data_IF_547096080338
#
_entry.id   IF_547096080338
#
_cell.length_a   1.000
_cell.length_b   1.000
_cell.length_c   1.000
_cell.angle_alpha   90.00
_cell.angle_beta   90.00
_cell.angle_gamma   90.00
#
_symmetry.space_group_name_H-M   'P 1'
#
loop_
_entity.id
_entity.type
_entity.pdbx_description
1 polymer ?
#
# COMPACT_ATOMS: atom_id res chain seq x y z
N UNK A 1 -9.43 4.22 12.36
CA UNK A 1 -10.26 5.62 11.69
C UNK A 1 -9.23 6.60 11.34
N UNK A 2 -8.56 7.11 12.13
CA UNK A 2 -7.49 8.47 11.68
C UNK A 2 -6.69 8.26 10.82
N UNK A 3 -5.72 7.22 10.76
CA UNK A 3 -4.87 6.98 9.96
C UNK A 3 -5.66 6.63 8.43
N UNK A 4 -6.72 6.04 8.02
CA UNK A 4 -7.22 5.87 6.82
C UNK A 4 -7.71 7.53 6.33
N UNK A 5 -8.17 8.26 7.59
CA UNK A 5 -8.53 9.58 6.86
C UNK A 5 -7.66 10.57 6.55
N UNK A 6 -6.39 10.50 6.92
CA UNK A 6 -5.01 11.40 6.75
C UNK A 6 -4.74 10.74 5.64
N UNK A 7 -4.67 9.77 5.26
CA UNK A 7 -4.23 9.27 3.48
C UNK A 7 -5.13 9.45 2.55
N UNK A 8 -6.96 9.54 3.07
CA UNK A 8 -7.97 9.64 1.93
C UNK A 8 -7.53 11.05 2.14
N UNK A 9 -7.33 12.03 2.57
CA UNK A 9 -7.39 13.62 2.48
C UNK A 9 -6.11 14.14 1.98
N UNK A 10 -5.24 13.27 1.86
CA UNK A 10 -4.18 13.17 0.70
C UNK A 10 -4.18 12.60 -0.67
N UNK A 11 -5.38 11.96 -0.38
CA UNK A 11 -5.58 11.36 -1.95
C UNK A 11 -4.75 10.10 -2.02
N UNK A 12 -4.44 9.73 -0.97
CA UNK A 12 -3.34 8.42 -1.43
C UNK A 12 -3.96 7.05 -1.16
N UNK A 13 -4.13 6.25 -2.32
CA UNK A 13 -4.94 4.95 -2.27
C UNK A 13 -3.95 4.01 -1.45
N UNK A 14 -4.53 3.35 -0.87
CA UNK A 14 -4.28 1.87 0.63
C UNK A 14 -4.70 0.81 0.30
N UNK A 15 -4.22 -0.09 0.72
CA UNK A 15 -5.12 -1.24 1.22
C UNK A 15 -5.34 -1.71 2.74
N UNK A 16 -6.10 -2.47 3.15
CA UNK A 16 -6.42 -3.27 4.81
C UNK A 16 -6.22 -4.24 4.71
N UNK A 17 -5.50 -4.79 5.61
CA UNK A 17 -5.19 -6.38 5.65
C UNK A 17 -5.39 -6.02 7.64
N UNK A 18 -6.32 -7.21 7.65
CA UNK A 18 -7.06 -6.98 9.40
C UNK A 18 -7.03 -8.58 9.31
N UNK A 19 -6.43 -8.92 10.38
CA UNK A 19 -5.91 -10.48 10.85
C UNK A 19 -6.80 -10.45 12.31
N UNK A 20 -6.59 -11.87 12.99
CA UNK A 20 -6.52 -12.35 13.66
C UNK A 20 -7.57 -11.82 14.35
N UNK A 21 -9.25 -12.51 14.16
CA UNK A 21 -10.40 -11.52 14.21
C UNK A 21 -10.44 -10.14 14.72
N UNK A 22 -9.99 -8.80 14.02
CA UNK A 22 -9.79 -7.76 13.90
C UNK A 22 -8.65 -7.11 15.22
N UNK A 23 -7.86 -8.31 15.94
CA UNK A 23 -6.60 -8.00 17.15
C UNK A 23 -5.40 -7.14 16.02
N UNK A 24 -5.26 -7.25 14.96
CA UNK A 24 -4.23 -6.93 13.53
C UNK A 24 -4.72 -6.09 12.57
N UNK A 25 -4.15 -4.84 12.52
CA UNK A 25 -4.90 -4.27 11.07
C UNK A 25 -2.94 -3.56 10.64
N UNK A 26 -3.13 -4.12 9.30
CA UNK A 26 -2.15 -3.83 8.38
C UNK A 26 -2.51 -2.54 7.10
N UNK A 27 -1.65 -1.25 6.99
CA UNK A 27 -2.51 -0.41 6.60
C UNK A 27 -1.16 -0.24 5.52
N UNK A 28 -1.35 -0.36 4.24
CA UNK A 28 -0.52 -0.63 3.23
C UNK A 28 -0.86 0.98 2.04
N UNK A 29 -0.17 1.89 1.93
CA UNK A 29 -0.22 2.75 0.76
C UNK A 29 -0.09 1.90 -0.31
N UNK A 30 -0.13 2.36 -1.86
CA UNK A 30 -1.03 2.01 -2.73
C UNK A 30 -0.93 2.51 -4.09
N UNK A 31 0.33 2.78 -4.81
CA UNK A 31 -0.04 3.64 -5.77
C UNK A 31 0.66 3.03 -7.20
N UNK A 32 -0.15 1.10 -7.15
CA UNK A 32 0.08 0.94 -8.54
C UNK A 32 -0.95 1.26 -9.25
N UNK A 33 -2.23 1.94 -9.53
CA UNK A 33 -3.10 2.03 -10.10
C UNK A 33 -2.81 3.90 -10.64
N UNK A 34 -2.12 4.52 -9.82
CA UNK A 34 -1.55 5.75 -10.35
C UNK A 34 -0.50 5.69 -11.10
N UNK A 35 0.57 4.64 -10.57
CA UNK A 35 1.60 4.20 -11.58
C UNK A 35 1.34 4.22 -13.02
N UNK A 36 0.29 2.94 -12.67
CA UNK A 36 -0.68 2.68 -14.12
C UNK A 36 -0.42 3.38 -15.09
N UNK A 37 -1.36 4.82 -14.49
CA UNK A 37 -1.92 6.03 -15.39
C UNK A 37 -0.62 7.20 -15.71
N UNK A 38 0.67 7.01 -15.20
CA UNK A 38 1.49 7.75 -15.36
C UNK A 38 2.26 6.94 -16.52
N UNK A 39 1.99 5.84 -16.72
CA UNK A 39 2.65 4.79 -17.75
C UNK A 39 4.34 4.66 -17.13
N UNK A 40 4.63 4.63 -16.07
CA UNK A 40 5.84 4.19 -15.62
C UNK A 40 5.98 2.81 -14.96
N UNK A 41 4.86 1.98 -15.59
CA UNK A 41 5.22 0.21 -15.20
C UNK A 41 5.18 0.13 -16.54
N UNK A 42 6.40 -0.78 -16.81
CA UNK A 42 6.55 -1.66 -17.84
C UNK A 42 5.76 -2.84 -18.21
N UNK A 43 5.78 -2.42 -19.66
CA UNK A 43 4.59 -3.18 -20.67
C UNK A 43 4.23 -4.83 -19.93
N UNK A 44 5.60 -5.53 -19.65
CA UNK A 44 6.34 -6.54 -19.84
C UNK A 44 5.74 -7.27 -18.10
N UNK A 45 5.47 -6.50 -17.10
CA UNK A 45 4.89 -5.92 -15.71
C UNK A 45 3.51 -6.13 -15.92
N UNK A 46 3.15 -5.23 -16.66
CA UNK A 46 1.37 -5.01 -16.80
C UNK A 46 0.89 -6.57 -17.54
N UNK A 47 1.41 -6.81 -18.56
CA UNK A 47 1.04 -7.96 -18.77
C UNK A 47 1.08 -9.38 -18.12
N UNK A 48 2.12 -9.50 -16.83
CA UNK A 48 1.27 -10.18 -15.60
C UNK A 48 -0.19 -10.40 -15.24
N UNK A 49 -1.01 -9.35 -15.88
CA UNK A 49 -2.07 -8.56 -15.23
C UNK A 49 -2.38 -8.91 -13.68
N UNK A 50 -0.82 -8.91 -13.15
CA UNK A 50 -1.13 -8.83 -11.40
C UNK A 50 -1.54 -7.72 -11.30
N UNK A 51 -2.48 -7.39 -9.94
CA UNK A 51 -2.67 -5.61 -9.64
C UNK A 51 -2.51 -6.37 -8.12
N UNK A 52 -1.57 -5.64 -7.49
CA UNK A 52 -1.13 -5.96 -5.97
C UNK A 52 -1.81 -5.24 -5.20
N UNK A 53 -2.43 -6.20 -5.13
CA UNK A 53 -3.77 -6.11 -3.58
C UNK A 53 -3.19 -6.12 -2.15
N UNK A 54 -4.11 -6.49 -1.03
CA UNK A 54 -3.85 -6.74 0.12
C UNK A 54 -3.60 -8.41 0.13
N UNK A 55 -3.50 -9.08 -0.81
CA UNK A 55 -3.07 -10.80 -1.06
C UNK A 55 -1.61 -10.89 -1.57
N UNK A 56 -1.00 -10.10 -2.45
CA UNK A 56 -0.06 -9.62 -3.20
C UNK A 56 1.04 -9.27 -2.41
N UNK A 57 0.29 -7.70 -2.07
CA UNK A 57 1.22 -7.27 -0.87
C UNK A 57 2.04 -7.82 0.31
N UNK A 58 0.85 -9.09 1.17
CA UNK A 58 0.94 -9.77 2.00
C UNK A 58 2.01 -10.56 1.39
N UNK A 59 2.31 -10.84 0.10
CA UNK A 59 2.96 -12.26 0.28
C UNK A 59 2.59 -13.32 -0.53
N UNK A 60 1.08 -13.36 -1.14
CA UNK A 60 0.67 -14.30 -1.67
C UNK A 60 0.31 -14.19 -2.80
N UNK A 61 0.90 -14.51 -3.43
CA UNK A 61 1.21 -13.82 -5.33
C UNK A 61 0.48 -14.79 -6.20
N UNK A 62 -0.46 -14.61 -6.92
CA UNK A 62 -1.20 -15.13 -7.88
C UNK A 62 -0.97 -15.00 -8.86
N UNK A 63 -0.20 -15.41 -9.85
CA UNK A 63 0.20 -15.61 -11.03
C UNK A 63 -1.06 -15.80 -11.80
N UNK A 64 -1.20 -15.03 -13.07
CA UNK A 64 -2.26 -15.68 -13.92
C UNK A 64 -2.05 -16.22 -15.42
N UNK A 65 -0.50 -16.48 -16.25
CA UNK A 65 -0.51 -16.85 -17.29
C UNK A 65 0.43 -18.18 -16.00
N UNK A 66 0.62 -19.48 -17.19
CA UNK A 66 1.69 -20.30 -16.83
C UNK A 66 3.06 -19.71 -17.00
N UNK A 67 2.81 -19.26 -17.88
CA UNK A 67 4.84 -18.68 -18.17
C UNK A 67 5.10 -18.07 -16.70
N UNK A 68 4.21 -16.51 -16.28
CA UNK A 68 4.64 -16.05 -15.65
C UNK A 68 5.15 -16.54 -14.08
N UNK A 69 4.28 -18.31 -14.06
CA UNK A 69 4.16 -18.65 -12.55
C UNK A 69 5.16 -19.69 -13.02
N UNK A 70 5.80 -19.83 -13.97
CA UNK A 70 7.44 -20.73 -14.06
C UNK A 70 8.60 -20.19 -13.91
N UNK A 71 8.41 -18.98 -14.04
CA UNK A 71 9.56 -17.78 -14.53
C UNK A 71 9.31 -17.02 -12.90
N UNK A 72 8.61 -16.62 -12.60
CA UNK A 72 8.65 -16.05 -11.17
C UNK A 72 10.19 -16.23 -10.43
N UNK A 73 10.18 -15.08 -10.09
CA UNK A 73 11.67 -15.17 -9.47
C UNK A 73 11.14 -13.59 -8.32
N UNK A 74 11.95 -14.28 -7.13
CA UNK A 74 12.06 -13.37 -6.07
C UNK A 74 12.62 -11.43 -6.55
N UNK A 75 13.06 -11.66 -7.37
CA UNK A 75 13.48 -10.45 -7.82
C UNK A 75 12.21 -9.64 -9.04
N UNK A 76 11.58 -10.33 -9.33
CA UNK A 76 9.86 -10.32 -10.45
C UNK A 76 9.28 -9.54 -9.58
N UNK A 77 9.03 -10.23 -8.33
CA UNK A 77 8.25 -10.10 -7.08
C UNK A 77 8.58 -8.54 -6.28
N UNK A 78 9.36 -8.53 -6.39
CA UNK A 78 10.07 -6.99 -5.80
C UNK A 78 9.97 -6.02 -6.76
N UNK A 79 10.17 -6.02 -7.95
CA UNK A 79 10.54 -5.01 -9.39
C UNK A 79 8.62 -5.06 -9.15
N UNK A 80 7.32 -5.86 -9.59
CA UNK A 80 6.32 -5.54 -9.18
C UNK A 80 5.69 -5.09 -8.05
N UNK A 81 6.22 -4.93 -6.66
CA UNK A 81 5.65 -4.42 -5.57
C UNK A 81 6.40 -2.92 -5.80
N UNK A 82 7.24 -2.98 -5.80
CA UNK A 82 7.79 -1.56 -5.95
C UNK A 82 6.92 -0.54 -6.82
N UNK A 83 6.36 -0.94 -7.82
CA UNK A 83 5.52 -0.37 -8.79
C UNK A 83 4.08 0.29 -7.82
N UNK A 84 3.91 -0.64 -6.95
CA UNK A 84 2.88 -0.41 -5.93
C UNK A 84 3.24 0.33 -4.40
N UNK A 85 4.46 0.85 -4.74
CA UNK A 85 5.06 1.54 -3.21
C UNK A 85 5.28 2.95 -3.71
N UNK A 86 5.30 2.90 -2.25
CA UNK A 86 5.75 4.74 -1.73
C UNK A 86 7.38 4.73 -2.37
N UNK A 87 7.87 5.77 -2.88
CA UNK A 87 8.88 6.41 -2.28
C UNK A 87 9.46 6.37 -0.78
N UNK A 88 10.95 5.98 -0.37
CA UNK A 88 10.94 6.57 0.83
C UNK A 88 11.09 8.22 1.25
N UNK A 89 10.57 9.18 0.30
CA UNK A 89 10.42 10.68 0.65
C UNK A 89 8.82 10.13 0.83
N UNK A 90 8.39 10.21 0.07
CA UNK A 90 6.83 9.63 0.33
C UNK A 90 6.26 9.13 1.52
N UNK A 91 6.68 7.98 1.58
CA UNK A 91 6.20 7.10 2.81
C UNK A 91 7.22 8.16 4.23
N UNK A 92 8.05 8.86 4.34
CA UNK A 92 8.77 9.17 5.56
C UNK A 92 7.78 10.53 6.16
N UNK A 93 6.90 11.32 4.74
CA UNK A 93 6.28 12.04 5.28
C UNK A 93 4.74 11.70 5.23
N UNK A 94 4.35 10.78 4.54
CA UNK A 94 3.06 10.06 5.60
C UNK A 94 3.14 9.72 6.78
N UNK A 95 4.15 8.85 7.25
CA UNK A 95 4.78 8.61 8.51
C UNK A 95 4.62 9.86 9.39
N UNK A 96 5.24 10.79 8.88
CA UNK A 96 5.26 12.45 9.56
C UNK A 96 3.21 12.67 9.85
N UNK A 97 2.76 13.08 8.83
CA UNK A 97 1.52 13.20 9.16
C UNK A 97 0.84 12.09 9.92
N UNK A 98 0.73 11.26 9.57
CA UNK A 98 0.38 9.93 10.83
C UNK A 98 0.31 10.29 12.47
N UNK A 99 1.94 10.33 12.50
CA UNK A 99 2.31 10.71 13.96
C UNK A 99 1.68 11.98 14.60
N UNK A 100 1.77 13.26 13.45
CA UNK A 100 1.16 14.51 13.72
C UNK A 100 -0.25 14.78 14.23
N UNK A 101 -0.82 13.92 13.46
CA UNK A 101 -2.48 13.66 13.40
C UNK A 101 -2.87 12.91 14.86
N UNK A 102 -2.15 12.04 15.61
CA UNK A 102 -1.79 10.93 16.16
C UNK A 102 -1.98 11.96 17.47
N UNK A 103 -0.77 12.70 18.16
CA UNK A 103 -0.23 13.49 18.70
C UNK A 103 -1.56 14.97 19.32
N UNK A 104 -2.34 15.20 18.07
CA UNK A 104 -3.29 16.66 18.07
C UNK A 104 -4.73 15.80 18.59
N UNK A 105 -4.65 14.39 18.32
CA UNK A 105 -6.31 13.39 18.82
C UNK A 105 -6.06 13.42 20.01
N UNK A 106 -4.67 13.35 20.69
CA UNK A 106 -4.42 12.85 22.46
C UNK A 106 -4.45 13.60 23.04
N UNK A 107 -3.97 15.29 22.51
CA UNK A 107 -4.16 16.44 23.34
C UNK A 107 -5.81 16.83 23.25
N UNK A 108 -6.48 16.50 22.30
CA UNK A 108 -7.86 17.25 22.30
C UNK A 108 -8.72 16.12 23.47
N UNK A 109 -8.40 15.33 24.37
CA UNK A 109 -9.27 14.78 25.22
C UNK A 109 -9.39 15.44 26.26
N UNK A 110 -8.50 16.96 26.61
CA UNK A 110 -8.92 17.04 27.84
C UNK A 110 -9.57 18.65 28.44
N UNK A 111 -10.74 18.45 27.24
CA UNK A 111 -11.57 20.00 27.80
C UNK A 111 -12.82 19.54 26.88
N UNK A 112 -14.08 18.38 28.20
CA UNK A 112 -15.10 18.70 27.90
C UNK A 112 -15.61 17.98 29.23
N UNK A 113 -15.76 19.12 30.34
CA UNK A 113 -16.50 18.66 31.82
C UNK A 113 -17.45 19.89 31.71
#
# INVERSE_FOLDING_TARGET
SMACNVLERQNIPYNLLIVDCGARVFLFPNKFDENKQKKVIPEDVLDTQVNPACFEIGGHMVMKREEDYKHVSEGKIFELLSYASLSEEEFAKVEQDLFSAAAENDSGVVESN
#
